data_IF_179471019767
#
_entry.id   IF_179471019767
#
_cell.length_a   1.000
_cell.length_b   1.000
_cell.length_c   1.000
_cell.angle_alpha   90.00
_cell.angle_beta   90.00
_cell.angle_gamma   90.00
#
_symmetry.space_group_name_H-M   'P 1'
#
loop_
_entity.id
_entity.type
_entity.pdbx_description
1 polymer ?
2 non-polymer ?
3 non-polymer ?
4 non-polymer ?
5 non-polymer ?
6 non-polymer ?
7 non-polymer ?
8 water ?
#
# COMPACT_ATOMS: atom_id res chain seq x y z
N UNK A 3 -21.26 19.44 14.01
CA UNK A 3 -20.53 20.59 13.39
C UNK A 3 -19.01 20.39 13.48
N UNK A 4 -18.47 20.48 14.69
CA UNK A 4 -17.07 20.17 14.97
C UNK A 4 -16.94 18.74 15.57
N UNK A 5 -18.07 18.07 15.77
CA UNK A 5 -18.11 16.71 16.37
C UNK A 5 -18.66 15.63 15.43
N UNK A 6 -18.55 15.85 14.12
CA UNK A 6 -19.03 14.90 13.13
C UNK A 6 -18.07 13.73 12.91
N UNK A 7 -18.40 12.91 11.92
CA UNK A 7 -17.66 11.69 11.56
C UNK A 7 -16.17 11.94 11.36
N UNK A 8 -15.35 11.01 11.84
CA UNK A 8 -13.89 11.03 11.66
C UNK A 8 -13.54 9.84 10.77
N UNK A 9 -13.26 10.11 9.50
CA UNK A 9 -12.91 9.02 8.56
C UNK A 9 -11.50 8.50 8.82
N UNK A 10 -11.27 7.25 8.44
CA UNK A 10 -9.96 6.59 8.57
C UNK A 10 -9.31 6.48 7.20
N UNK A 11 -8.08 6.95 7.07
CA UNK A 11 -7.37 6.92 5.79
C UNK A 11 -6.01 6.26 5.94
N UNK A 12 -5.80 5.22 5.14
CA UNK A 12 -4.46 4.65 4.87
C UNK A 12 -3.93 5.37 3.63
N UNK A 13 -2.94 6.25 3.83
CA UNK A 13 -2.29 6.99 2.74
C UNK A 13 -1.00 6.23 2.38
N UNK A 14 -1.13 5.25 1.49
CA UNK A 14 -0.02 4.30 1.26
C UNK A 14 0.96 4.73 0.17
N UNK A 15 2.14 4.12 0.20
CA UNK A 15 3.12 4.32 -0.86
C UNK A 15 2.55 3.97 -2.23
N UNK A 16 1.84 2.85 -2.33
CA UNK A 16 1.30 2.31 -3.58
C UNK A 16 -0.19 2.56 -3.76
N UNK A 17 -0.97 2.23 -2.72
CA UNK A 17 -2.43 2.39 -2.73
C UNK A 17 -2.91 3.14 -1.48
N UNK A 18 -4.08 3.76 -1.60
CA UNK A 18 -4.76 4.37 -0.48
C UNK A 18 -6.16 3.81 -0.32
N UNK A 19 -6.70 3.95 0.89
CA UNK A 19 -7.96 3.31 1.26
C UNK A 19 -8.66 4.17 2.31
N UNK A 20 -9.98 4.32 2.20
CA UNK A 20 -10.76 5.12 3.15
C UNK A 20 -11.90 4.27 3.74
N UNK A 21 -12.08 4.38 5.07
CA UNK A 21 -13.07 3.63 5.82
C UNK A 21 -13.75 4.57 6.83
N UNK A 22 -14.96 4.22 7.23
CA UNK A 22 -15.69 4.99 8.24
C UNK A 22 -16.51 4.05 9.12
N UNK A 23 -16.68 4.43 10.38
CA UNK A 23 -17.53 3.71 11.32
C UNK A 23 -19.00 3.95 10.95
N UNK A 24 -19.79 2.87 10.87
CA UNK A 24 -21.22 2.94 10.49
C UNK A 24 -21.98 1.87 11.29
N UNK A 25 -22.89 2.31 12.17
CA UNK A 25 -23.60 1.40 13.07
C UNK A 25 -22.73 0.45 13.90
N UNK A 26 -21.60 0.93 14.38
CA UNK A 26 -20.67 0.12 15.16
C UNK A 26 -19.80 -0.86 14.39
N UNK A 27 -19.75 -0.76 13.06
CA UNK A 27 -18.90 -1.60 12.22
C UNK A 27 -18.15 -0.70 11.23
N UNK A 28 -16.85 -0.95 11.03
CA UNK A 28 -16.12 -0.20 10.00
C UNK A 28 -16.55 -0.67 8.60
N UNK A 29 -16.76 0.29 7.71
CA UNK A 29 -17.14 0.05 6.32
C UNK A 29 -16.03 0.63 5.44
N UNK A 30 -15.64 -0.11 4.40
CA UNK A 30 -14.64 0.37 3.43
C UNK A 30 -15.41 0.96 2.26
N UNK A 31 -15.10 2.19 1.88
CA UNK A 31 -15.87 2.89 0.86
C UNK A 31 -15.25 2.74 -0.54
N UNK A 32 -16.11 2.42 -1.51
CA UNK A 32 -15.70 2.31 -2.91
C UNK A 32 -15.52 3.67 -3.59
N UNK A 33 -14.46 3.77 -4.41
CA UNK A 33 -14.23 4.94 -5.25
C UNK A 33 -15.20 4.93 -6.45
N UNK A 34 -15.21 6.00 -7.26
CA UNK A 34 -16.13 6.06 -8.41
C UNK A 34 -15.95 4.99 -9.49
N UNK A 35 -14.80 4.31 -9.51
CA UNK A 35 -14.57 3.17 -10.40
C UNK A 35 -15.02 1.83 -9.78
N UNK A 36 -15.63 1.87 -8.61
CA UNK A 36 -16.13 0.67 -7.92
C UNK A 36 -15.10 -0.07 -7.10
N UNK A 37 -13.94 0.56 -6.84
CA UNK A 37 -12.81 -0.13 -6.20
C UNK A 37 -12.58 0.31 -4.76
N UNK A 38 -12.27 -0.66 -3.91
CA UNK A 38 -12.10 -0.43 -2.48
C UNK A 38 -10.72 0.10 -2.10
N UNK A 39 -9.78 0.09 -3.04
CA UNK A 39 -8.51 0.81 -2.89
C UNK A 39 -8.26 1.66 -4.12
N UNK A 40 -7.42 2.69 -3.96
CA UNK A 40 -7.16 3.69 -5.03
C UNK A 40 -5.64 3.87 -5.17
N UNK A 41 -5.08 3.72 -6.40
CA UNK A 41 -3.64 3.97 -6.52
C UNK A 41 -3.20 5.36 -6.06
N UNK A 42 -2.12 5.42 -5.30
CA UNK A 42 -1.55 6.68 -4.79
C UNK A 42 -0.74 7.38 -5.88
N UNK A 43 -1.43 7.81 -6.93
CA UNK A 43 -0.78 8.31 -8.15
C UNK A 43 -1.61 9.51 -8.61
N UNK A 44 -0.91 10.57 -9.01
CA UNK A 44 -1.52 11.86 -9.38
C UNK A 44 -0.93 12.37 -10.69
N UNK A 45 -1.80 12.70 -11.67
CA UNK A 45 -1.41 13.32 -12.95
C UNK A 45 -1.80 14.79 -13.01
N UNK A 46 -0.92 15.60 -13.58
CA UNK A 46 -1.17 17.05 -13.75
C UNK A 46 -1.22 17.50 -15.20
N UNK A 47 -2.33 18.15 -15.55
CA UNK A 47 -2.52 18.81 -16.84
C UNK A 47 -3.00 20.22 -16.53
N UNK A 48 -2.05 21.12 -16.25
CA UNK A 48 -2.32 22.46 -15.69
C UNK A 48 -3.17 22.26 -14.43
N UNK A 49 -4.36 22.85 -14.32
CA UNK A 49 -5.12 22.67 -13.08
C UNK A 49 -6.13 21.50 -13.17
N UNK A 50 -6.10 20.70 -14.25
CA UNK A 50 -6.88 19.47 -14.27
C UNK A 50 -5.99 18.39 -13.67
N UNK A 51 -6.48 17.78 -12.60
CA UNK A 51 -5.70 16.83 -11.82
C UNK A 51 -6.49 15.52 -11.77
N UNK A 52 -5.81 14.43 -12.10
CA UNK A 52 -6.42 13.09 -12.13
C UNK A 52 -5.70 12.25 -11.08
N UNK A 53 -6.47 11.55 -10.26
CA UNK A 53 -5.96 10.69 -9.18
C UNK A 53 -6.42 9.25 -9.40
N UNK A 54 -5.55 8.28 -9.09
CA UNK A 54 -5.98 6.89 -8.96
C UNK A 54 -5.73 6.03 -10.19
N UNK A 55 -6.72 5.21 -10.52
CA UNK A 55 -6.63 4.20 -11.57
C UNK A 55 -6.33 4.82 -12.95
N UNK A 56 -7.00 5.93 -13.27
CA UNK A 56 -6.77 6.61 -14.54
C UNK A 56 -5.33 7.14 -14.64
N UNK A 57 -4.74 7.55 -13.52
CA UNK A 57 -3.35 8.01 -13.48
C UNK A 57 -2.37 6.84 -13.55
N UNK A 58 -2.66 5.73 -12.84
CA UNK A 58 -1.83 4.52 -12.92
C UNK A 58 -1.67 4.01 -14.36
N UNK A 59 -2.75 4.11 -15.15
CA UNK A 59 -2.74 3.70 -16.56
C UNK A 59 -1.79 4.52 -17.47
N UNK A 60 -1.27 5.63 -16.94
CA UNK A 60 -0.31 6.47 -17.65
C UNK A 60 1.00 6.68 -16.87
N UNK A 61 1.27 5.86 -15.83
CA UNK A 61 2.45 6.13 -15.01
C UNK A 61 3.77 6.03 -15.79
N UNK A 62 3.86 5.15 -16.79
CA UNK A 62 5.06 5.07 -17.60
C UNK A 62 5.02 6.07 -18.76
N UNK A 63 3.83 6.32 -19.32
CA UNK A 63 3.71 7.09 -20.56
C UNK A 63 3.60 8.61 -20.42
N UNK A 64 3.22 9.13 -19.24
CA UNK A 64 2.95 10.56 -19.05
C UNK A 64 4.00 11.17 -18.11
N UNK A 65 4.80 12.13 -18.59
CA UNK A 65 5.87 12.68 -17.75
C UNK A 65 5.39 13.59 -16.62
N UNK A 66 4.09 13.89 -16.60
CA UNK A 66 3.50 14.68 -15.53
C UNK A 66 2.67 13.84 -14.55
N UNK A 67 2.94 12.54 -14.52
CA UNK A 67 2.30 11.61 -13.61
C UNK A 67 3.29 11.29 -12.49
N UNK A 68 2.85 11.48 -11.25
CA UNK A 68 3.69 11.38 -10.05
C UNK A 68 3.35 10.11 -9.25
N UNK A 69 4.38 9.29 -9.01
CA UNK A 69 4.25 8.04 -8.25
C UNK A 69 5.13 8.09 -7.00
N UNK A 70 4.82 7.27 -5.99
CA UNK A 70 5.70 7.09 -4.83
C UNK A 70 6.02 8.41 -4.10
N UNK A 71 5.09 9.35 -4.09
CA UNK A 71 5.33 10.64 -3.40
C UNK A 71 5.57 10.47 -1.89
N UNK A 72 5.01 9.41 -1.28
CA UNK A 72 5.22 9.17 0.14
C UNK A 72 6.70 9.15 0.54
N UNK A 73 7.55 8.68 -0.37
CA UNK A 73 8.98 8.60 -0.11
C UNK A 73 9.65 9.95 0.19
N UNK A 74 9.05 11.03 -0.30
CA UNK A 74 9.57 12.39 -0.09
C UNK A 74 8.96 13.12 1.11
N UNK A 75 7.93 12.54 1.72
CA UNK A 75 7.25 13.23 2.82
C UNK A 75 8.23 13.49 3.98
N UNK A 76 8.20 14.70 4.53
CA UNK A 76 9.12 15.11 5.57
C UNK A 76 10.44 15.69 5.12
N UNK A 77 10.68 15.74 3.81
CA UNK A 77 11.86 16.39 3.22
C UNK A 77 11.42 17.70 2.56
N UNK A 78 12.38 18.55 2.24
CA UNK A 78 12.10 19.75 1.44
C UNK A 78 12.31 19.53 -0.08
N UNK A 79 12.40 18.26 -0.52
CA UNK A 79 12.44 17.93 -1.95
C UNK A 79 11.14 18.34 -2.62
N UNK A 80 11.24 18.69 -3.89
CA UNK A 80 10.11 19.08 -4.72
C UNK A 80 10.05 18.14 -5.91
N UNK A 81 8.86 18.00 -6.47
CA UNK A 81 8.67 17.36 -7.77
C UNK A 81 8.20 18.43 -8.75
N UNK A 82 8.59 18.27 -10.01
CA UNK A 82 8.30 19.24 -11.05
C UNK A 82 7.36 18.65 -12.08
N UNK A 83 6.40 19.45 -12.52
CA UNK A 83 5.55 19.13 -13.67
C UNK A 83 5.55 20.34 -14.59
N UNK A 84 5.22 20.10 -15.85
CA UNK A 84 5.34 21.13 -16.88
C UNK A 84 3.97 21.58 -17.33
N UNK A 85 3.75 22.90 -17.24
CA UNK A 85 2.52 23.52 -17.71
C UNK A 85 2.47 23.57 -19.24
N UNK A 86 1.28 23.72 -19.80
CA UNK A 86 1.06 23.82 -21.25
C UNK A 86 1.88 24.93 -21.94
N UNK A 87 2.11 26.02 -21.23
CA UNK A 87 2.93 27.13 -21.75
C UNK A 87 4.45 26.95 -21.59
N UNK A 88 4.89 25.77 -21.15
CA UNK A 88 6.30 25.48 -21.00
C UNK A 88 6.92 25.82 -19.66
N UNK A 89 6.23 26.57 -18.80
CA UNK A 89 6.77 26.91 -17.49
C UNK A 89 6.69 25.69 -16.58
N UNK A 90 7.51 25.71 -15.54
CA UNK A 90 7.61 24.61 -14.58
C UNK A 90 6.88 24.95 -13.25
N UNK A 91 6.07 24.00 -12.80
CA UNK A 91 5.38 24.06 -11.50
C UNK A 91 6.09 23.12 -10.54
N UNK A 92 6.56 23.66 -9.43
CA UNK A 92 7.19 22.87 -8.38
C UNK A 92 6.12 22.55 -7.34
N UNK A 93 6.08 21.28 -6.93
CA UNK A 93 5.10 20.78 -5.99
C UNK A 93 5.78 20.16 -4.78
N UNK A 94 5.25 20.42 -3.59
CA UNK A 94 5.75 19.76 -2.39
C UNK A 94 5.10 18.37 -2.28
N UNK A 95 5.73 17.47 -1.51
CA UNK A 95 5.11 16.19 -1.22
C UNK A 95 3.73 16.35 -0.52
N UNK A 96 3.61 17.37 0.34
CA UNK A 96 2.35 17.69 1.01
C UNK A 96 1.22 18.00 0.02
N UNK A 97 1.54 18.82 -0.99
CA UNK A 97 0.57 19.19 -2.03
C UNK A 97 0.09 18.00 -2.87
N UNK A 98 1.01 17.12 -3.26
CA UNK A 98 0.64 15.98 -4.08
C UNK A 98 -0.18 14.99 -3.24
N UNK A 99 0.29 14.71 -2.02
CA UNK A 99 -0.45 13.85 -1.07
C UNK A 99 -1.84 14.38 -0.82
N UNK A 100 -1.96 15.71 -0.71
CA UNK A 100 -3.25 16.34 -0.49
C UNK A 100 -4.24 16.07 -1.64
N UNK A 101 -3.77 15.94 -2.88
CA UNK A 101 -4.67 15.59 -3.99
C UNK A 101 -5.24 14.19 -3.83
N UNK A 102 -4.43 13.25 -3.32
CA UNK A 102 -4.92 11.90 -3.04
C UNK A 102 -5.97 11.97 -1.93
N UNK A 103 -5.66 12.70 -0.84
CA UNK A 103 -6.62 12.83 0.27
C UNK A 103 -7.91 13.49 -0.15
N UNK A 104 -7.82 14.54 -0.99
CA UNK A 104 -9.00 15.22 -1.52
C UNK A 104 -9.88 14.31 -2.36
N UNK A 105 -9.27 13.47 -3.19
CA UNK A 105 -10.02 12.50 -3.99
C UNK A 105 -10.82 11.53 -3.08
N UNK A 106 -10.15 10.98 -2.07
CA UNK A 106 -10.80 10.08 -1.11
C UNK A 106 -11.96 10.78 -0.37
N UNK A 107 -11.69 11.98 0.14
CA UNK A 107 -12.70 12.79 0.86
C UNK A 107 -13.92 13.05 -0.03
N UNK A 108 -13.68 13.47 -1.27
CA UNK A 108 -14.78 13.81 -2.19
C UNK A 108 -15.72 12.64 -2.42
N UNK A 109 -15.18 11.46 -2.76
CA UNK A 109 -16.06 10.29 -2.99
C UNK A 109 -16.65 9.74 -1.70
N UNK A 110 -15.92 9.85 -0.59
CA UNK A 110 -16.45 9.43 0.70
C UNK A 110 -17.70 10.26 1.07
N UNK A 111 -17.64 11.57 0.84
CA UNK A 111 -18.78 12.47 1.12
C UNK A 111 -20.03 12.09 0.33
N UNK A 112 -19.85 11.75 -0.94
CA UNK A 112 -20.96 11.34 -1.80
C UNK A 112 -21.56 10.00 -1.38
N UNK A 113 -20.72 9.07 -0.92
CA UNK A 113 -21.21 7.79 -0.38
C UNK A 113 -21.96 7.95 0.93
N UNK A 114 -21.38 8.72 1.85
CA UNK A 114 -21.97 8.91 3.20
C UNK A 114 -23.19 9.84 3.14
N UNK A 115 -23.19 10.79 2.21
CA UNK A 115 -24.26 11.78 2.08
C UNK A 115 -24.11 12.96 3.00
N UNK A 116 -22.89 13.23 3.47
CA UNK A 116 -22.59 14.36 4.36
C UNK A 116 -21.22 14.92 4.04
N UNK A 117 -21.00 16.20 4.31
CA UNK A 117 -19.66 16.77 4.26
C UNK A 117 -18.80 16.17 5.39
N UNK A 118 -17.50 15.99 5.12
CA UNK A 118 -16.54 15.40 6.04
C UNK A 118 -15.40 16.39 6.24
N UNK A 119 -15.01 16.64 7.49
CA UNK A 119 -13.93 17.58 7.81
C UNK A 119 -12.93 17.10 8.86
N UNK A 120 -12.95 15.81 9.18
CA UNK A 120 -12.12 15.23 10.23
C UNK A 120 -11.61 13.85 9.78
N UNK A 121 -10.36 13.55 10.11
CA UNK A 121 -9.75 12.28 9.73
C UNK A 121 -8.70 11.80 10.73
N UNK A 122 -8.51 10.48 10.77
CA UNK A 122 -7.30 9.85 11.30
C UNK A 122 -6.53 9.33 10.08
N UNK A 123 -5.23 9.65 10.01
CA UNK A 123 -4.38 9.19 8.91
C UNK A 123 -3.25 8.35 9.48
N UNK A 124 -2.94 7.24 8.79
CA UNK A 124 -1.89 6.32 9.24
C UNK A 124 -0.55 6.66 8.59
N UNK A 125 0.55 6.28 9.28
CA UNK A 125 1.92 6.47 8.81
C UNK A 125 2.79 5.25 9.22
N UNK A 126 3.95 5.05 8.61
CA UNK A 126 4.85 4.00 9.10
C UNK A 126 5.35 4.31 10.52
N UNK A 127 5.57 3.26 11.30
CA UNK A 127 6.06 3.41 12.67
C UNK A 127 7.40 4.16 12.80
N UNK A 128 8.23 4.06 11.75
CA UNK A 128 9.52 4.74 11.71
C UNK A 128 9.44 6.24 11.36
N UNK A 129 8.27 6.73 10.97
CA UNK A 129 8.15 8.18 10.69
C UNK A 129 8.54 9.03 11.90
N UNK A 130 9.31 10.09 11.63
CA UNK A 130 9.74 11.04 12.65
C UNK A 130 8.74 12.22 12.71
N UNK A 131 9.00 13.22 13.55
CA UNK A 131 8.08 14.35 13.69
C UNK A 131 7.86 15.09 12.36
N UNK A 132 8.92 15.30 11.59
CA UNK A 132 8.79 16.02 10.31
C UNK A 132 7.92 15.26 9.30
N UNK A 133 8.07 13.93 9.28
CA UNK A 133 7.31 13.07 8.38
C UNK A 133 5.83 12.99 8.79
N UNK A 134 5.59 12.92 10.09
CA UNK A 134 4.22 12.95 10.63
C UNK A 134 3.56 14.32 10.35
N UNK A 135 4.31 15.39 10.59
CA UNK A 135 3.80 16.77 10.38
C UNK A 135 3.48 17.05 8.92
N UNK A 136 4.30 16.49 8.01
CA UNK A 136 4.00 16.58 6.58
C UNK A 136 2.66 15.92 6.24
N UNK A 137 2.38 14.79 6.87
CA UNK A 137 1.13 14.07 6.66
C UNK A 137 -0.08 14.88 7.23
N UNK A 138 0.08 15.45 8.42
CA UNK A 138 -0.94 16.37 8.98
C UNK A 138 -1.22 17.56 8.04
N UNK A 139 -0.16 18.15 7.51
CA UNK A 139 -0.27 19.29 6.58
C UNK A 139 -0.99 18.92 5.30
N UNK A 140 -0.69 17.74 4.72
CA UNK A 140 -1.43 17.26 3.55
C UNK A 140 -2.94 17.18 3.85
N UNK A 141 -3.28 16.65 5.02
CA UNK A 141 -4.67 16.63 5.48
C UNK A 141 -5.31 18.01 5.50
N UNK A 142 -4.59 18.96 6.11
CA UNK A 142 -5.08 20.34 6.23
C UNK A 142 -5.33 20.95 4.85
N UNK A 143 -4.40 20.74 3.92
CA UNK A 143 -4.56 21.26 2.55
C UNK A 143 -5.85 20.70 1.91
N UNK A 144 -6.13 19.41 2.15
CA UNK A 144 -7.33 18.74 1.64
C UNK A 144 -8.64 19.06 2.38
N UNK A 145 -8.60 19.94 3.38
CA UNK A 145 -9.83 20.30 4.15
C UNK A 145 -10.17 19.36 5.30
N UNK A 146 -9.19 18.60 5.77
CA UNK A 146 -9.39 17.63 6.87
C UNK A 146 -8.63 18.08 8.11
N UNK A 147 -9.33 18.23 9.23
CA UNK A 147 -8.67 18.32 10.51
C UNK A 147 -8.17 16.92 10.90
N UNK A 148 -6.86 16.78 11.00
CA UNK A 148 -6.25 15.50 11.29
C UNK A 148 -6.27 15.35 12.83
N UNK A 149 -7.21 14.55 13.31
CA UNK A 149 -7.46 14.39 14.73
C UNK A 149 -6.35 13.60 15.42
N UNK A 150 -5.80 12.63 14.71
CA UNK A 150 -4.66 11.87 15.20
C UNK A 150 -3.89 11.23 14.03
N UNK A 151 -2.56 11.16 14.17
CA UNK A 151 -1.70 10.33 13.31
C UNK A 151 -1.40 9.06 14.12
N UNK A 152 -1.70 7.88 13.54
CA UNK A 152 -1.35 6.60 14.19
C UNK A 152 -0.49 5.77 13.27
N UNK A 153 0.27 4.84 13.85
CA UNK A 153 1.15 3.92 13.14
C UNK A 153 0.37 2.84 12.41
N UNK A 154 0.82 2.47 11.22
CA UNK A 154 0.24 1.39 10.42
C UNK A 154 0.08 0.02 11.14
N UNK A 155 1.14 -0.45 11.85
CA UNK A 155 0.96 -1.73 12.56
C UNK A 155 -0.04 -1.66 13.72
N UNK A 156 -0.08 -0.52 14.40
CA UNK A 156 -1.10 -0.28 15.43
C UNK A 156 -2.49 -0.25 14.83
N UNK A 157 -2.67 0.44 13.70
CA UNK A 157 -3.97 0.41 13.00
C UNK A 157 -4.42 -1.03 12.68
N UNK A 158 -3.50 -1.85 12.17
CA UNK A 158 -3.84 -3.24 11.87
C UNK A 158 -4.31 -4.00 13.14
N UNK A 159 -3.61 -3.79 14.24
CA UNK A 159 -3.97 -4.40 15.52
C UNK A 159 -5.36 -3.94 16.03
N UNK A 160 -5.68 -2.66 15.85
CA UNK A 160 -7.01 -2.14 16.17
C UNK A 160 -8.09 -2.81 15.33
N UNK A 161 -7.84 -3.01 14.04
CA UNK A 161 -8.80 -3.69 13.17
C UNK A 161 -9.19 -5.07 13.68
N UNK A 162 -8.18 -5.80 14.21
CA UNK A 162 -8.38 -7.12 14.78
C UNK A 162 -8.92 -7.11 16.22
N UNK A 163 -9.06 -5.94 16.85
CA UNK A 163 -9.59 -5.83 18.21
C UNK A 163 -8.60 -6.24 19.28
N UNK A 164 -7.30 -6.24 18.96
CA UNK A 164 -6.31 -6.78 19.90
C UNK A 164 -6.18 -5.92 21.17
N UNK A 165 -6.47 -4.62 21.07
CA UNK A 165 -6.53 -3.76 22.25
C UNK A 165 -7.53 -4.21 23.31
N UNK A 166 -8.53 -5.00 22.89
CA UNK A 166 -9.54 -5.55 23.79
C UNK A 166 -9.13 -6.86 24.46
N UNK A 167 -7.95 -7.39 24.15
CA UNK A 167 -7.46 -8.62 24.80
C UNK A 167 -7.43 -8.47 26.32
N UNK A 168 -7.76 -9.56 27.00
CA UNK A 168 -7.81 -9.59 28.45
C UNK A 168 -6.43 -9.69 29.10
N UNK A 169 -5.46 -10.24 28.37
CA UNK A 169 -4.11 -10.40 28.89
C UNK A 169 -3.16 -9.57 28.03
N UNK A 170 -2.00 -9.26 28.60
CA UNK A 170 -0.87 -8.66 27.84
C UNK A 170 -0.52 -9.53 26.64
N UNK A 171 -0.33 -8.92 25.47
CA UNK A 171 -0.03 -9.64 24.21
C UNK A 171 1.21 -9.05 23.53
N UNK A 172 2.05 -9.93 22.98
CA UNK A 172 3.07 -9.53 22.02
C UNK A 172 2.62 -9.96 20.65
N UNK A 173 2.64 -9.02 19.71
CA UNK A 173 2.05 -9.20 18.38
C UNK A 173 3.09 -8.87 17.31
N UNK A 174 3.32 -9.83 16.42
CA UNK A 174 4.18 -9.64 15.25
C UNK A 174 3.34 -9.21 14.06
N UNK A 175 3.71 -8.07 13.47
CA UNK A 175 3.07 -7.58 12.25
C UNK A 175 4.06 -7.71 11.08
N UNK A 176 3.68 -8.48 10.07
CA UNK A 176 4.50 -8.66 8.86
C UNK A 176 3.71 -7.99 7.75
N UNK A 177 4.27 -6.88 7.24
CA UNK A 177 3.56 -6.00 6.32
C UNK A 177 4.36 -5.84 5.01
N UNK A 178 3.91 -6.55 3.98
CA UNK A 178 4.55 -6.50 2.67
C UNK A 178 3.58 -5.83 1.69
N UNK A 179 3.89 -4.58 1.33
CA UNK A 179 3.02 -3.81 0.45
C UNK A 179 3.55 -3.85 -0.97
N UNK A 180 3.29 -2.79 -1.74
CA UNK A 180 3.77 -2.69 -3.13
C UNK A 180 5.20 -2.18 -3.24
N UNK A 181 5.61 -1.34 -2.30
CA UNK A 181 6.97 -0.75 -2.33
C UNK A 181 7.88 -0.99 -1.13
N UNK A 182 7.29 -1.35 0.02
CA UNK A 182 8.03 -1.43 1.27
C UNK A 182 7.63 -2.68 2.07
N UNK A 183 8.57 -3.11 2.89
CA UNK A 183 8.42 -4.27 3.75
C UNK A 183 8.73 -3.83 5.19
N UNK A 184 7.72 -3.97 6.06
CA UNK A 184 7.81 -3.55 7.47
C UNK A 184 7.46 -4.71 8.40
N UNK A 185 8.38 -5.00 9.32
CA UNK A 185 8.10 -5.91 10.43
C UNK A 185 8.10 -5.11 11.73
N UNK A 186 7.07 -5.33 12.53
CA UNK A 186 6.93 -4.65 13.82
C UNK A 186 6.57 -5.64 14.92
N UNK A 187 7.18 -5.46 16.09
CA UNK A 187 6.77 -6.22 17.28
C UNK A 187 6.11 -5.22 18.25
N UNK A 188 4.82 -5.45 18.53
CA UNK A 188 4.02 -4.60 19.43
C UNK A 188 3.79 -5.28 20.77
N UNK A 189 3.83 -4.49 21.84
CA UNK A 189 3.34 -4.94 23.15
C UNK A 189 2.01 -4.24 23.41
N UNK A 190 0.97 -5.01 23.68
CA UNK A 190 -0.38 -4.44 23.93
C UNK A 190 -0.73 -4.78 25.37
N UNK A 191 -0.93 -3.75 26.19
CA UNK A 191 -1.24 -3.92 27.61
C UNK A 191 -2.08 -2.74 28.08
N UNK A 192 -3.14 -3.04 28.84
CA UNK A 192 -4.06 -2.01 29.34
C UNK A 192 -4.67 -1.16 28.20
N UNK A 193 -4.92 -1.81 27.06
CA UNK A 193 -5.52 -1.12 25.91
C UNK A 193 -4.63 -0.13 25.18
N UNK A 194 -3.33 -0.11 25.52
CA UNK A 194 -2.35 0.76 24.87
C UNK A 194 -1.27 -0.06 24.16
N UNK A 195 -0.66 0.56 23.16
CA UNK A 195 0.30 -0.07 22.28
C UNK A 195 1.69 0.53 22.53
N UNK A 196 2.70 -0.33 22.55
CA UNK A 196 4.10 0.08 22.55
C UNK A 196 4.81 -0.64 21.40
N UNK A 197 5.54 0.10 20.57
CA UNK A 197 6.37 -0.53 19.53
C UNK A 197 7.69 -0.93 20.18
N UNK A 198 7.91 -2.24 20.32
CA UNK A 198 9.12 -2.77 20.92
C UNK A 198 10.32 -2.77 19.96
N UNK A 199 10.06 -3.03 18.69
CA UNK A 199 11.12 -3.10 17.66
C UNK A 199 10.51 -3.09 16.27
N UNK A 200 11.28 -2.53 15.32
CA UNK A 200 10.91 -2.55 13.92
C UNK A 200 12.09 -2.94 13.05
N UNK A 201 11.80 -3.48 11.88
CA UNK A 201 12.82 -3.88 10.90
C UNK A 201 12.18 -3.93 9.52
N UNK A 202 12.98 -4.25 8.50
CA UNK A 202 12.51 -4.41 7.14
C UNK A 202 13.33 -3.60 6.15
N UNK A 203 12.72 -3.35 5.01
CA UNK A 203 13.42 -2.71 3.89
C UNK A 203 12.39 -1.86 3.13
N UNK A 204 12.61 -0.56 3.09
CA UNK A 204 11.67 0.34 2.42
C UNK A 204 11.85 0.38 0.89
N UNK A 205 12.75 -0.43 0.35
CA UNK A 205 12.89 -0.63 -1.10
C UNK A 205 12.62 -2.09 -1.53
N UNK A 206 11.79 -2.79 -0.77
CA UNK A 206 11.37 -4.13 -1.09
C UNK A 206 9.83 -4.23 -0.97
N UNK A 207 9.15 -4.60 -2.07
CA UNK A 207 7.69 -4.73 -2.07
C UNK A 207 7.21 -5.48 -3.30
N UNK A 208 5.90 -5.61 -3.44
CA UNK A 208 5.28 -6.34 -4.54
C UNK A 208 5.74 -5.92 -5.94
N UNK A 209 6.07 -4.64 -6.11
CA UNK A 209 6.62 -4.14 -7.40
C UNK A 209 7.84 -4.96 -7.83
N UNK A 210 8.67 -5.35 -6.85
CA UNK A 210 9.88 -6.15 -7.16
C UNK A 210 9.57 -7.53 -7.70
N UNK A 211 8.50 -8.15 -7.19
CA UNK A 211 8.01 -9.42 -7.72
C UNK A 211 7.50 -9.23 -9.17
N UNK A 212 6.75 -8.16 -9.42
CA UNK A 212 6.32 -7.84 -10.80
C UNK A 212 7.54 -7.72 -11.72
N UNK A 213 8.54 -6.99 -11.22
CA UNK A 213 9.72 -6.65 -12.03
C UNK A 213 10.51 -7.94 -12.40
N UNK A 214 10.48 -8.96 -11.54
CA UNK A 214 11.09 -10.26 -11.90
C UNK A 214 10.37 -10.97 -13.05
N UNK A 215 9.04 -10.83 -13.10
CA UNK A 215 8.27 -11.34 -14.24
C UNK A 215 8.65 -10.55 -15.53
N UNK A 216 8.84 -9.23 -15.41
CA UNK A 216 9.22 -8.41 -16.56
C UNK A 216 10.60 -8.85 -17.06
N UNK A 217 11.51 -9.10 -16.11
CA UNK A 217 12.87 -9.57 -16.45
C UNK A 217 12.84 -10.93 -17.17
N UNK A 218 11.95 -11.82 -16.71
CA UNK A 218 11.73 -13.13 -17.35
C UNK A 218 11.16 -13.03 -18.78
N UNK A 219 10.19 -12.13 -18.98
CA UNK A 219 9.59 -11.90 -20.30
C UNK A 219 10.67 -11.36 -21.25
N UNK A 220 11.49 -10.45 -20.74
CA UNK A 220 12.61 -9.92 -21.54
C UNK A 220 13.59 -11.01 -21.98
N UNK A 221 13.82 -12.01 -21.12
CA UNK A 221 14.67 -13.17 -21.48
C UNK A 221 14.06 -14.02 -22.59
N UNK A 222 12.77 -14.35 -22.46
CA UNK A 222 12.03 -15.08 -23.48
C UNK A 222 12.14 -14.39 -24.84
N UNK A 223 11.99 -13.05 -24.83
CA UNK A 223 12.10 -12.22 -26.05
C UNK A 223 13.49 -12.31 -26.67
N UNK A 224 14.51 -12.25 -25.82
CA UNK A 224 15.92 -12.31 -26.25
C UNK A 224 16.33 -13.61 -26.94
N UNK A 225 15.59 -14.70 -26.71
CA UNK A 225 15.81 -15.97 -27.43
C UNK A 225 15.52 -15.87 -28.92
N UNK A 226 14.65 -14.94 -29.33
CA UNK A 226 14.32 -14.74 -30.75
C UNK A 226 14.72 -13.37 -31.32
N UNK A 227 14.94 -12.36 -30.46
CA UNK A 227 15.17 -10.99 -30.95
C UNK A 227 16.29 -10.28 -30.18
N UNK A 228 17.22 -9.66 -30.92
CA UNK A 228 18.26 -8.80 -30.32
C UNK A 228 18.22 -7.37 -30.88
N UNK A 229 18.72 -6.41 -30.09
CA UNK A 229 18.76 -4.99 -30.48
C UNK A 229 17.44 -4.23 -30.48
N UNK A 230 16.49 -4.67 -29.63
CA UNK A 230 15.15 -4.05 -29.53
C UNK A 230 15.17 -2.69 -28.85
N UNK A 231 15.96 -2.57 -27.78
CA UNK A 231 15.96 -1.39 -26.94
C UNK A 231 14.56 -1.19 -26.36
N UNK A 232 14.00 -2.26 -25.81
CA UNK A 232 12.60 -2.34 -25.35
C UNK A 232 12.18 -1.20 -24.39
N UNK A 233 13.10 -0.74 -23.53
CA UNK A 233 12.83 0.36 -22.57
C UNK A 233 12.41 1.69 -23.20
N UNK A 234 12.88 1.96 -24.40
CA UNK A 234 12.49 3.19 -25.10
C UNK A 234 11.06 3.16 -25.62
N UNK A 235 10.43 1.99 -25.66
CA UNK A 235 9.04 1.90 -26.12
C UNK A 235 8.17 2.00 -24.88
N UNK A 236 7.63 3.18 -24.63
CA UNK A 236 6.88 3.41 -23.39
C UNK A 236 5.56 2.69 -23.33
N UNK A 237 4.90 2.51 -24.48
CA UNK A 237 3.68 1.68 -24.53
C UNK A 237 3.99 0.24 -24.16
N UNK A 238 5.09 -0.28 -24.70
CA UNK A 238 5.50 -1.65 -24.39
C UNK A 238 5.77 -1.80 -22.89
N UNK A 239 6.44 -0.82 -22.31
CA UNK A 239 6.79 -0.84 -20.88
C UNK A 239 5.54 -0.76 -20.01
N UNK A 240 4.61 0.13 -20.34
CA UNK A 240 3.33 0.19 -19.61
C UNK A 240 2.60 -1.16 -19.70
N UNK A 241 2.55 -1.77 -20.86
CA UNK A 241 1.86 -3.09 -21.02
C UNK A 241 2.55 -4.19 -20.24
N UNK A 242 3.88 -4.15 -20.20
CA UNK A 242 4.64 -5.14 -19.43
C UNK A 242 4.37 -5.02 -17.94
N UNK A 243 4.34 -3.79 -17.43
CA UNK A 243 4.02 -3.56 -16.01
C UNK A 243 2.64 -4.12 -15.67
N UNK A 244 1.66 -3.80 -16.51
CA UNK A 244 0.28 -4.25 -16.26
C UNK A 244 0.15 -5.78 -16.35
N UNK A 245 0.79 -6.38 -17.36
CA UNK A 245 0.73 -7.82 -17.54
C UNK A 245 1.42 -8.58 -16.39
N UNK A 246 2.55 -8.05 -15.92
CA UNK A 246 3.28 -8.69 -14.83
C UNK A 246 2.50 -8.68 -13.54
N UNK A 247 1.93 -7.53 -13.17
CA UNK A 247 1.15 -7.46 -11.93
C UNK A 247 -0.05 -8.41 -12.02
N UNK A 248 -0.72 -8.47 -13.17
CA UNK A 248 -1.90 -9.32 -13.38
C UNK A 248 -1.53 -10.81 -13.24
N UNK A 249 -0.42 -11.20 -13.86
CA UNK A 249 0.09 -12.57 -13.79
C UNK A 249 0.41 -12.99 -12.34
N UNK A 250 1.17 -12.14 -11.65
CA UNK A 250 1.48 -12.35 -10.23
C UNK A 250 0.20 -12.58 -9.42
N UNK A 251 -0.78 -11.70 -9.58
CA UNK A 251 -2.00 -11.78 -8.78
C UNK A 251 -2.76 -13.09 -9.06
N UNK A 252 -2.83 -13.49 -10.33
CA UNK A 252 -3.46 -14.77 -10.69
C UNK A 252 -2.77 -15.97 -10.02
N UNK A 253 -1.44 -15.93 -9.91
CA UNK A 253 -0.66 -17.02 -9.29
C UNK A 253 -0.83 -17.14 -7.79
N UNK A 254 -1.45 -16.15 -7.13
CA UNK A 254 -1.86 -16.32 -5.73
C UNK A 254 -3.07 -17.26 -5.56
N UNK A 255 -3.89 -17.37 -6.62
CA UNK A 255 -5.10 -18.22 -6.63
C UNK A 255 -5.00 -19.50 -7.47
N UNK A 256 -4.13 -19.52 -8.48
CA UNK A 256 -4.03 -20.60 -9.47
C UNK A 256 -2.59 -21.06 -9.55
N UNK A 257 -2.35 -22.25 -10.12
CA UNK A 257 -0.99 -22.78 -10.27
C UNK A 257 -0.28 -22.38 -11.57
N UNK A 258 -1.02 -21.79 -12.51
CA UNK A 258 -0.41 -21.25 -13.73
C UNK A 258 -1.16 -20.03 -14.22
N UNK A 259 -0.49 -19.26 -15.07
CA UNK A 259 -1.06 -18.07 -15.67
C UNK A 259 -0.44 -17.90 -17.05
N UNK A 260 -1.20 -17.33 -17.98
CA UNK A 260 -0.74 -17.12 -19.35
C UNK A 260 -0.50 -15.61 -19.59
N UNK A 261 0.73 -15.26 -19.97
CA UNK A 261 1.07 -13.88 -20.32
C UNK A 261 0.95 -13.76 -21.83
N UNK A 262 0.04 -12.90 -22.29
CA UNK A 262 -0.24 -12.76 -23.73
C UNK A 262 -0.07 -11.31 -24.17
N UNK A 263 0.94 -11.05 -25.00
CA UNK A 263 1.24 -9.70 -25.49
C UNK A 263 1.47 -9.70 -27.02
N UNK A 264 0.37 -9.80 -27.80
CA UNK A 264 0.50 -9.64 -29.25
C UNK A 264 0.95 -8.21 -29.66
N UNK A 265 1.80 -8.11 -30.67
CA UNK A 265 2.30 -6.82 -31.17
C UNK A 265 2.88 -5.95 -30.05
N UNK A 266 3.76 -6.55 -29.25
CA UNK A 266 4.35 -5.81 -28.12
C UNK A 266 5.26 -4.70 -28.63
N UNK A 267 6.09 -5.02 -29.61
CA UNK A 267 6.88 -4.01 -30.31
C UNK A 267 7.20 -4.50 -31.73
N UNK A 268 7.97 -3.74 -32.47
CA UNK A 268 8.28 -4.12 -33.85
C UNK A 268 9.80 -4.07 -34.06
N UNK A 269 10.25 -4.93 -34.97
CA UNK A 269 11.64 -4.97 -35.42
C UNK A 269 11.56 -4.92 -36.92
N UNK A 270 12.72 -4.92 -37.56
CA UNK A 270 12.76 -4.88 -39.03
C UNK A 270 12.18 -6.14 -39.68
N UNK A 271 11.98 -7.22 -38.90
CA UNK A 271 11.33 -8.45 -39.40
C UNK A 271 9.86 -8.62 -38.98
N UNK A 272 9.26 -7.58 -38.41
CA UNK A 272 7.84 -7.59 -38.07
C UNK A 272 7.59 -7.56 -36.57
N UNK A 273 6.38 -7.96 -36.16
CA UNK A 273 6.02 -7.82 -34.75
C UNK A 273 6.77 -8.74 -33.80
N UNK A 274 6.96 -8.27 -32.58
CA UNK A 274 7.45 -9.08 -31.48
C UNK A 274 6.21 -9.42 -30.64
N UNK A 275 6.00 -10.72 -30.41
CA UNK A 275 4.90 -11.18 -29.58
C UNK A 275 5.38 -11.96 -28.39
N UNK A 276 4.55 -12.01 -27.35
CA UNK A 276 4.80 -12.86 -26.20
C UNK A 276 3.58 -13.72 -25.99
N UNK A 277 3.79 -15.03 -25.91
CA UNK A 277 2.79 -15.96 -25.39
C UNK A 277 3.54 -16.92 -24.48
N UNK A 278 3.37 -16.77 -23.18
CA UNK A 278 4.22 -17.44 -22.22
C UNK A 278 3.38 -17.96 -21.06
N UNK A 279 3.50 -19.26 -20.76
CA UNK A 279 2.86 -19.85 -19.60
C UNK A 279 3.82 -19.74 -18.44
N UNK A 280 3.40 -19.13 -17.34
CA UNK A 280 4.22 -19.03 -16.13
C UNK A 280 3.54 -19.84 -15.01
N UNK A 281 4.24 -20.85 -14.50
CA UNK A 281 3.74 -21.63 -13.36
C UNK A 281 4.06 -20.95 -12.03
N UNK A 282 3.30 -21.30 -10.99
CA UNK A 282 3.59 -20.79 -9.63
C UNK A 282 5.00 -21.22 -9.21
N UNK A 283 5.40 -22.46 -9.53
CA UNK A 283 6.71 -22.95 -9.12
C UNK A 283 7.85 -22.13 -9.76
N UNK A 284 7.72 -21.83 -11.05
CA UNK A 284 8.71 -21.04 -11.75
C UNK A 284 8.74 -19.60 -11.20
N UNK A 285 7.57 -19.02 -11.00
CA UNK A 285 7.45 -17.68 -10.37
C UNK A 285 8.18 -17.64 -9.01
N UNK A 286 7.96 -18.65 -8.18
CA UNK A 286 8.59 -18.73 -6.87
C UNK A 286 10.11 -18.91 -6.98
N UNK A 287 10.56 -19.68 -7.96
CA UNK A 287 12.00 -19.82 -8.20
C UNK A 287 12.65 -18.48 -8.58
N UNK A 288 12.02 -17.77 -9.51
CA UNK A 288 12.50 -16.46 -9.99
C UNK A 288 12.60 -15.42 -8.87
N UNK A 289 11.67 -15.49 -7.93
CA UNK A 289 11.52 -14.46 -6.88
C UNK A 289 12.05 -14.91 -5.52
N UNK A 290 12.69 -16.07 -5.45
CA UNK A 290 13.24 -16.57 -4.18
C UNK A 290 14.18 -15.58 -3.45
N UNK A 291 15.06 -14.87 -4.17
CA UNK A 291 15.88 -13.88 -3.44
C UNK A 291 15.05 -12.79 -2.74
N UNK A 292 13.94 -12.38 -3.37
CA UNK A 292 13.06 -11.35 -2.78
C UNK A 292 12.38 -11.87 -1.52
N UNK A 293 11.82 -13.08 -1.62
CA UNK A 293 11.14 -13.70 -0.50
C UNK A 293 12.09 -13.91 0.68
N UNK A 294 13.27 -14.45 0.40
CA UNK A 294 14.26 -14.71 1.45
C UNK A 294 14.76 -13.48 2.17
N UNK A 295 14.79 -12.33 1.49
CA UNK A 295 15.17 -11.07 2.12
C UNK A 295 14.16 -10.63 3.21
N UNK A 296 12.92 -11.15 3.15
CA UNK A 296 11.94 -10.88 4.22
C UNK A 296 12.15 -11.68 5.51
N UNK A 297 13.06 -12.66 5.49
CA UNK A 297 13.21 -13.59 6.63
C UNK A 297 13.96 -12.96 7.80
N UNK A 298 15.15 -12.41 7.56
CA UNK A 298 16.00 -11.91 8.65
C UNK A 298 15.37 -10.76 9.47
N UNK A 299 14.55 -9.89 8.83
CA UNK A 299 13.88 -8.85 9.62
C UNK A 299 12.95 -9.39 10.72
N UNK A 300 12.38 -10.57 10.50
CA UNK A 300 11.61 -11.23 11.56
C UNK A 300 12.49 -11.55 12.76
N UNK A 301 13.62 -12.20 12.52
CA UNK A 301 14.53 -12.49 13.62
C UNK A 301 15.20 -11.23 14.20
N UNK A 302 15.36 -10.17 13.39
CA UNK A 302 15.86 -8.88 13.91
C UNK A 302 14.99 -8.32 15.05
N UNK A 303 13.66 -8.33 14.87
CA UNK A 303 12.78 -7.74 15.90
C UNK A 303 12.74 -8.64 17.14
N UNK A 304 12.80 -9.96 16.93
CA UNK A 304 12.86 -10.94 18.04
C UNK A 304 14.12 -10.66 18.89
N UNK A 305 15.26 -10.52 18.21
CA UNK A 305 16.53 -10.21 18.87
C UNK A 305 16.49 -8.88 19.63
N UNK A 306 16.03 -7.81 18.96
CA UNK A 306 16.03 -6.48 19.59
C UNK A 306 15.13 -6.41 20.81
N UNK A 307 13.95 -7.03 20.72
CA UNK A 307 12.99 -7.08 21.82
C UNK A 307 13.38 -8.04 22.94
N UNK A 308 14.40 -8.88 22.70
CA UNK A 308 14.88 -9.87 23.68
C UNK A 308 13.78 -10.83 24.13
N UNK A 309 13.05 -11.35 23.15
CA UNK A 309 12.02 -12.36 23.40
C UNK A 309 12.41 -13.68 22.74
N UNK A 310 11.75 -14.76 23.17
CA UNK A 310 11.78 -16.03 22.46
C UNK A 310 10.62 -16.04 21.48
N UNK A 311 10.74 -16.76 20.35
CA UNK A 311 9.61 -16.89 19.42
C UNK A 311 8.28 -17.35 20.04
N UNK A 312 8.35 -18.23 21.04
CA UNK A 312 7.15 -18.70 21.75
C UNK A 312 6.36 -17.58 22.46
N UNK A 313 7.03 -16.46 22.74
CA UNK A 313 6.37 -15.31 23.37
C UNK A 313 5.50 -14.48 22.41
N UNK A 314 5.57 -14.75 21.11
CA UNK A 314 4.68 -14.10 20.14
C UNK A 314 3.29 -14.72 20.24
N UNK A 315 2.31 -13.93 20.66
CA UNK A 315 0.94 -14.45 20.85
C UNK A 315 0.09 -14.48 19.58
N UNK A 316 0.26 -13.46 18.72
CA UNK A 316 -0.48 -13.38 17.47
C UNK A 316 0.40 -12.79 16.37
N UNK A 317 0.14 -13.23 15.14
CA UNK A 317 0.80 -12.69 13.94
C UNK A 317 -0.26 -12.06 13.05
N UNK A 318 -0.02 -10.83 12.59
CA UNK A 318 -0.92 -10.18 11.63
C UNK A 318 -0.22 -10.07 10.27
N UNK A 319 -0.91 -10.54 9.22
CA UNK A 319 -0.45 -10.37 7.83
C UNK A 319 -1.14 -9.13 7.24
N UNK A 320 -0.33 -8.15 6.87
CA UNK A 320 -0.80 -6.86 6.36
C UNK A 320 -0.14 -6.64 4.98
N UNK A 321 -0.86 -5.96 4.09
CA UNK A 321 -0.34 -5.63 2.76
C UNK A 321 -0.79 -6.63 1.73
N UNK A 322 -1.09 -6.14 0.53
CA UNK A 322 -1.62 -6.98 -0.55
C UNK A 322 -0.73 -8.17 -0.88
N UNK A 323 0.58 -7.99 -0.77
CA UNK A 323 1.56 -9.03 -1.14
C UNK A 323 1.50 -10.27 -0.23
N UNK A 324 0.92 -10.14 0.97
CA UNK A 324 0.79 -11.30 1.88
C UNK A 324 -0.26 -12.31 1.40
N UNK A 325 -1.00 -11.99 0.34
CA UNK A 325 -1.86 -12.96 -0.34
C UNK A 325 -1.06 -14.06 -1.07
N UNK A 326 0.25 -13.85 -1.30
CA UNK A 326 1.08 -14.88 -1.98
C UNK A 326 1.30 -16.10 -1.07
N UNK A 327 0.97 -17.32 -1.58
CA UNK A 327 1.16 -18.52 -0.75
C UNK A 327 2.54 -18.68 -0.16
N UNK A 328 3.60 -18.34 -0.93
CA UNK A 328 4.97 -18.51 -0.43
C UNK A 328 5.31 -17.56 0.73
N UNK A 329 4.68 -16.38 0.73
CA UNK A 329 4.86 -15.41 1.82
C UNK A 329 4.24 -15.96 3.11
N UNK A 330 3.02 -16.49 3.00
CA UNK A 330 2.34 -17.09 4.17
C UNK A 330 3.15 -18.25 4.76
N UNK A 331 3.70 -19.11 3.90
CA UNK A 331 4.50 -20.26 4.33
C UNK A 331 5.79 -19.79 5.06
N UNK A 332 6.45 -18.77 4.54
CA UNK A 332 7.65 -18.22 5.17
C UNK A 332 7.36 -17.72 6.60
N UNK A 333 6.28 -16.95 6.74
CA UNK A 333 5.93 -16.41 8.06
C UNK A 333 5.64 -17.55 9.05
N UNK A 334 4.87 -18.54 8.61
CA UNK A 334 4.57 -19.72 9.45
C UNK A 334 5.85 -20.43 9.89
N UNK A 335 6.84 -20.54 8.97
CA UNK A 335 8.10 -21.22 9.29
C UNK A 335 8.91 -20.52 10.39
N UNK A 336 8.71 -19.21 10.54
CA UNK A 336 9.46 -18.39 11.48
C UNK A 336 8.79 -18.24 12.85
N UNK A 337 7.52 -18.64 12.95
CA UNK A 337 6.80 -18.62 14.26
C UNK A 337 6.08 -19.97 14.40
N UNK A 338 6.85 -21.01 14.72
CA UNK A 338 6.27 -22.35 14.71
C UNK A 338 5.09 -22.49 15.67
N UNK A 339 4.06 -23.17 15.18
CA UNK A 339 2.87 -23.46 15.98
C UNK A 339 1.71 -22.49 15.85
N UNK A 340 2.01 -21.26 15.40
CA UNK A 340 1.01 -20.18 15.33
C UNK A 340 0.38 -20.06 13.96
N UNK A 341 -0.94 -19.89 13.93
CA UNK A 341 -1.68 -19.64 12.69
C UNK A 341 -1.78 -18.14 12.50
N UNK A 342 -1.20 -17.58 11.40
CA UNK A 342 -1.32 -16.13 11.19
C UNK A 342 -2.74 -15.63 10.92
N UNK A 343 -2.98 -14.36 11.28
CA UNK A 343 -4.25 -13.71 11.00
C UNK A 343 -4.22 -13.11 9.59
N UNK A 344 -5.13 -13.55 8.73
CA UNK A 344 -5.37 -12.88 7.43
C UNK A 344 -6.86 -12.79 7.07
N UNK A 345 -7.73 -12.87 8.08
CA UNK A 345 -9.17 -12.88 7.82
C UNK A 345 -9.70 -11.49 7.45
N UNK A 346 -8.98 -10.42 7.80
CA UNK A 346 -9.34 -9.07 7.38
C UNK A 346 -8.48 -8.77 6.14
N UNK A 347 -9.16 -8.39 5.04
CA UNK A 347 -8.50 -8.10 3.76
C UNK A 347 -7.23 -7.30 4.01
N UNK A 348 -6.05 -7.83 3.63
CA UNK A 348 -4.79 -7.19 4.06
C UNK A 348 -4.49 -5.87 3.34
N UNK A 349 -5.21 -5.59 2.25
CA UNK A 349 -5.13 -4.31 1.57
C UNK A 349 -6.03 -3.23 2.20
N UNK A 350 -6.96 -3.64 3.07
CA UNK A 350 -7.92 -2.71 3.72
C UNK A 350 -7.71 -2.56 5.23
N UNK A 351 -6.93 -3.45 5.83
CA UNK A 351 -6.91 -3.59 7.31
C UNK A 351 -6.39 -2.33 8.02
N UNK A 352 -5.44 -1.63 7.40
CA UNK A 352 -4.91 -0.42 7.98
C UNK A 352 -5.97 0.71 8.02
N UNK A 353 -6.71 0.87 6.92
CA UNK A 353 -7.78 1.90 6.87
C UNK A 353 -8.90 1.56 7.83
N UNK A 354 -9.23 0.27 7.95
CA UNK A 354 -10.26 -0.18 8.89
C UNK A 354 -9.85 0.21 10.32
N UNK A 355 -8.61 -0.06 10.70
CA UNK A 355 -8.10 0.36 12.01
C UNK A 355 -8.16 1.86 12.26
N UNK A 356 -7.79 2.63 11.25
CA UNK A 356 -7.91 4.09 11.33
C UNK A 356 -9.36 4.54 11.58
N UNK A 357 -10.32 3.88 10.92
CA UNK A 357 -11.74 4.21 11.05
C UNK A 357 -12.23 3.89 12.48
N UNK A 358 -11.76 2.78 13.03
CA UNK A 358 -12.06 2.42 14.43
C UNK A 358 -11.49 3.49 15.36
N UNK A 359 -10.26 3.93 15.13
CA UNK A 359 -9.63 4.99 15.94
C UNK A 359 -10.45 6.28 15.85
N UNK A 360 -10.93 6.60 14.65
CA UNK A 360 -11.78 7.77 14.46
C UNK A 360 -13.07 7.69 15.28
N UNK A 361 -13.72 6.53 15.26
CA UNK A 361 -14.95 6.35 16.05
C UNK A 361 -14.70 6.58 17.54
N UNK A 362 -13.60 6.03 18.04
CA UNK A 362 -13.24 6.16 19.46
C UNK A 362 -12.99 7.63 19.85
N UNK A 363 -12.29 8.36 19.00
CA UNK A 363 -12.04 9.78 19.24
C UNK A 363 -13.30 10.63 19.20
N UNK A 364 -14.25 10.27 18.33
CA UNK A 364 -15.51 11.01 18.24
C UNK A 364 -16.38 10.76 19.46
N UNK A 365 -16.29 9.56 20.02
CA UNK A 365 -17.14 9.18 21.13
C UNK A 365 -18.51 8.76 20.65
N UNK A 366 -19.33 8.42 21.64
CA UNK A 366 -20.69 7.89 21.52
C UNK A 366 -20.62 6.37 21.33
N UNK A 367 -21.02 5.66 22.37
CA UNK A 367 -20.96 4.19 22.34
C UNK A 367 -21.92 3.56 21.33
N UNK A 368 -23.06 4.21 21.05
CA UNK A 368 -23.96 3.73 19.97
C UNK A 368 -23.28 3.80 18.57
N UNK A 369 -22.25 4.61 18.48
CA UNK A 369 -21.59 4.93 17.25
C UNK A 369 -20.35 4.01 17.01
N UNK A 370 -19.48 3.87 18.02
CA UNK A 370 -18.27 3.00 17.87
C UNK A 370 -18.42 1.58 18.46
N UNK A 371 -19.33 1.39 19.41
CA UNK A 371 -19.55 0.09 20.08
C UNK A 371 -18.25 -0.59 20.51
N UNK A 372 -17.32 0.15 21.12
CA UNK A 372 -15.96 -0.38 21.29
C UNK A 372 -15.84 -1.56 22.28
N UNK A 373 -16.90 -1.88 23.01
CA UNK A 373 -17.06 -3.20 23.66
C UNK A 373 -18.38 -3.84 23.22
X LIG B 1 0.77 -0.29 3.45
X LIG C 1 0.64 -0.17 0.00
X LIG C 1 0.33 -0.28 1.46
X LIG C 1 0.45 1.22 -0.56
X LIG C 1 1.94 -0.77 -0.48
X LIG C 1 -1.00 -2.56 -0.60
X LIG C 1 -0.84 -3.05 0.82
X LIG C 1 -2.36 -2.63 -1.26
X LIG C 1 -0.52 -1.04 -0.77
X LIG C 1 0.02 -3.46 -1.46
X LIG C 1 0.09 -3.36 -2.89
X LIG C 1 0.79 -4.60 -3.42
X LIG C 1 -0.01 -5.75 -3.13
X LIG C 1 0.99 -4.58 -4.93
X LIG C 1 2.31 -5.05 -5.26
X LIG C 1 -0.07 -5.56 -5.43
X LIG C 1 0.21 -6.12 -6.71
X LIG C 1 -0.03 -6.57 -4.29
X LIG C 1 -1.17 -7.50 -4.34
X LIG C 1 -2.48 -7.17 -4.21
X LIG C 1 -3.27 -8.27 -4.33
X LIG C 1 -2.42 -9.32 -4.52
X LIG C 1 -2.57 -10.78 -4.73
X LIG C 1 -3.80 -11.34 -4.74
X LIG C 1 -1.44 -11.49 -4.88
X LIG C 1 -0.20 -10.94 -4.86
X LIG C 1 0.00 -9.62 -4.68
X LIG C 1 -1.07 -8.80 -4.51
X LIG D 1 3.43 1.71 3.09
X LIG D 1 3.97 2.14 4.47
X LIG D 1 2.79 0.37 3.27
X LIG D 1 4.59 1.63 2.17
X LIG D 1 2.41 2.79 2.71
X LIG E 1 21.42 -5.78 4.43
X LIG E 1 22.79 -5.54 3.92
X LIG E 1 21.46 -5.85 5.89
X LIG E 1 20.56 -4.66 4.00
X LIG E 1 20.95 -7.08 3.90
X LIG F 1 -1.24 13.57 17.00
X LIG F 1 0.13 14.11 16.93
X LIG F 1 -1.58 13.28 18.42
X LIG F 1 -1.39 12.35 16.21
X LIG F 1 -2.19 14.57 16.49
X LIG G 1 12.17 13.25 15.72
X LIG G 1 12.78 12.01 16.25
X LIG G 1 12.23 14.32 16.76
X LIG G 1 12.92 13.69 14.53
X LIG G 1 10.77 12.95 15.40
X LIG H 1 -17.82 -3.51 4.03
X LIG H 1 -17.93 -4.66 4.96
X LIG H 1 -16.48 -2.85 4.20
X LIG H 1 -18.02 -3.99 2.63
X LIG H 1 -18.89 -2.55 4.35
X LIG I 1 -0.10 -17.14 26.54
X LIG I 1 1.27 -17.67 26.35
X LIG I 1 -0.03 -15.60 26.82
X LIG I 1 -0.93 -17.46 25.25
X LIG I 1 -0.72 -17.84 27.80
X LIG J 1 -3.40 13.62 -17.50
X LIG J 1 -4.43 12.68 -18.45
X LIG J 1 -5.19 12.05 -19.08
X LIG K 1 7.87 4.66 1.90
X LIG K 1 6.99 5.46 1.11
X LIG K 1 9.01 5.51 2.44
X LIG K 1 9.89 4.68 3.20
X LIG K 1 8.49 6.62 3.34
X LIG K 1 9.58 7.40 3.87
X LIG L 1 -20.22 6.62 14.30
X LIG L 1 -20.27 6.34 12.90
X LIG L 1 -18.82 7.07 14.74
X LIG L 1 -18.58 8.21 13.97
X LIG L 1 -18.59 7.60 16.15
X LIG L 1 -18.29 6.62 17.15
X LIG M 1 12.18 0.13 10.26
X LIG M 1 13.06 0.32 11.37
X LIG M 1 12.97 0.40 8.99
X LIG M 1 13.75 -0.78 8.68
X LIG M 1 12.04 0.76 7.82
X LIG M 1 12.53 0.38 6.53
X LIG N 1 -4.20 -23.43 -3.27
X LIG N 1 -2.87 -23.09 -2.90
X LIG N 1 -4.46 -22.88 -4.68
X LIG N 1 -4.25 -21.47 -4.66
X LIG N 1 -5.89 -23.20 -5.13
X LIG N 1 -5.87 -23.72 -6.47
#
# INVERSE_FOLDING_TARGET
MSADNGLIIGIDLGTTNSCVSVMEGGRPVVLENPEGKRTTPSIVSYKNNEIIVGDAAKRQMVTNPNTIVSIKRLMGTSNKVKVQNADGTTKELSPEQVSAQILSYLKDFAEKKIGKKISRAVITVPAYFNDAERNATKTAGKIAGLNVERIINEPTAAALAYGIDKASREMKVLVYDLGGGTFDVSLLDIAEGTFEVLATAGDNRLGGDDWDNKIIEYISAYIAKEHQGLNLSKDKMAMQRLKEAAERAKIELSAQLETIISLPFLTVTQKGPVNVELKLTRAKFEELTKPLLERTRNPISDVIKEAKIKPEEINEILLVGGSTRMPAVQKLVESMVPGKKPNRSINPDEVVAIGAAIQGGVLRGDLEHHHHHH
MG MG
ADP PB O1B O2B O3B PA O1A O2A O3A O5' C5' C4' O4' C3' O3' C2' O2' C1' N9 C8 N7 C5 C6 N6 N1 C2 N3 C4
PO4 P O1 O2 O3 O4
SO4 S O1 O2 O3 O4
SO4 S O1 O2 O3 O4
SO4 S O1 O2 O3 O4
SO4 S O1 O2 O3 O4
SO4 S O1 O2 O3 O4
SCN S C N
GOL C1 O1 C2 O2 C3 O3
GOL C1 O1 C2 O2 C3 O3
GOL C1 O1 C2 O2 C3 O3
GOL C1 O1 C2 O2 C3 O3
#
